data_IF_073641392981
#
_entry.id   IF_073641392981
#
_cell.length_a   1.000
_cell.length_b   1.000
_cell.length_c   1.000
_cell.angle_alpha   90.00
_cell.angle_beta   90.00
_cell.angle_gamma   90.00
#
_symmetry.space_group_name_H-M   'P 1'
#
loop_
_entity.id
_entity.type
_entity.pdbx_description
1 polymer ?
#
# COMPACT_ATOMS: atom_id res chain seq x y z
N UNK A 1 -3.18 -2.41 11.96
CA UNK A 1 -3.48 -1.44 13.00
C UNK A 1 -3.58 -0.08 12.60
N UNK A 2 -2.86 0.44 11.87
CA UNK A 2 -3.04 2.01 11.20
C UNK A 2 -4.09 1.99 10.33
N UNK A 3 -4.04 1.06 9.29
CA UNK A 3 -5.60 1.26 8.05
C UNK A 3 -6.80 0.95 9.05
N UNK A 4 -6.73 0.48 10.22
CA UNK A 4 -8.23 0.58 11.02
C UNK A 4 -8.34 1.90 11.47
N UNK A 5 -7.61 2.37 12.05
CA UNK A 5 -7.11 4.07 12.83
C UNK A 5 -7.57 4.82 11.43
N UNK A 6 -7.12 4.67 10.53
CA UNK A 6 -7.67 6.08 9.05
C UNK A 6 -9.01 5.68 8.67
N UNK A 7 -9.64 4.34 8.48
CA UNK A 7 -10.99 4.06 8.71
C UNK A 7 -11.67 4.40 9.49
N UNK A 8 -11.12 4.72 10.99
CA UNK A 8 -12.21 5.05 11.90
C UNK A 8 -12.41 6.38 11.73
N UNK A 9 -11.27 7.26 11.23
CA UNK A 9 -11.45 8.93 10.80
C UNK A 9 -10.41 9.31 11.69
N UNK A 10 -9.34 8.72 12.87
CA UNK A 10 -8.91 9.33 13.62
C UNK A 10 -7.35 8.78 13.54
N UNK A 11 -7.53 9.97 12.58
CA UNK A 11 -6.01 10.51 11.26
C UNK A 11 -4.64 10.85 12.36
N UNK A 12 -4.37 10.88 13.29
CA UNK A 12 -3.25 11.04 14.21
C UNK A 12 -3.09 10.45 14.78
N UNK A 13 -3.81 9.02 15.12
CA UNK A 13 -3.44 7.62 15.80
C UNK A 13 -2.79 6.95 14.53
N UNK A 14 -3.50 7.19 13.22
CA UNK A 14 -3.01 6.33 12.17
C UNK A 14 -1.71 6.38 11.88
N UNK A 15 -1.47 8.35 11.97
CA UNK A 15 -0.18 8.69 11.29
C UNK A 15 1.29 8.11 12.77
N UNK A 16 0.96 7.90 13.84
CA UNK A 16 1.84 7.50 15.05
C UNK A 16 2.14 6.31 14.97
N UNK A 17 1.12 5.29 14.45
CA UNK A 17 1.46 4.09 14.70
C UNK A 17 2.28 3.98 12.91
N UNK A 18 1.89 4.42 11.82
CA UNK A 18 2.26 4.50 10.57
C UNK A 18 4.14 5.23 10.70
N UNK A 19 4.32 5.94 11.68
CA UNK A 19 5.55 6.56 11.99
C UNK A 19 5.92 5.75 12.80
N UNK A 20 5.91 4.91 13.67
CA UNK A 20 6.31 3.89 14.29
C UNK A 20 6.96 2.82 13.51
N UNK A 21 5.80 2.29 13.06
CA UNK A 21 5.78 1.22 11.97
C UNK A 21 6.78 1.24 10.83
N UNK A 22 6.67 2.31 10.67
CA UNK A 22 8.07 2.88 9.25
C UNK A 22 9.46 2.78 10.40
N UNK A 23 9.34 3.46 10.85
CA UNK A 23 11.14 3.45 11.62
C UNK A 23 11.34 2.80 12.24
N UNK A 24 10.84 1.33 12.72
CA UNK A 24 11.25 0.40 13.31
C UNK A 24 10.89 -0.78 12.30
N UNK A 25 10.05 -0.94 11.40
CA UNK A 25 10.14 -2.67 10.89
C UNK A 25 11.04 -1.81 9.21
N UNK A 26 10.92 -0.66 9.04
CA UNK A 26 11.11 -0.34 7.60
C UNK A 26 10.80 1.01 7.08
N UNK A 27 12.17 1.39 6.65
CA UNK A 27 12.05 2.76 5.57
C UNK A 27 11.04 2.59 4.44
N UNK A 28 10.75 1.57 3.69
CA UNK A 28 10.06 1.47 2.71
C UNK A 28 8.66 1.80 2.97
N UNK A 29 7.75 1.94 4.44
CA UNK A 29 6.96 2.40 4.68
C UNK A 29 6.61 4.09 5.13
N UNK A 30 7.69 4.57 4.65
CA UNK A 30 8.24 6.09 4.85
C UNK A 30 7.45 6.62 3.22
N UNK A 31 7.92 5.97 2.73
CA UNK A 31 6.99 6.28 0.86
C UNK A 31 5.54 6.09 0.84
N UNK A 32 4.99 5.26 1.84
CA UNK A 32 3.43 5.44 1.80
C UNK A 32 2.84 6.28 3.00
N UNK A 33 3.83 7.06 3.51
CA UNK A 33 3.81 8.05 4.83
C UNK A 33 3.42 9.13 4.01
N UNK A 34 4.16 9.74 3.48
CA UNK A 34 4.75 10.93 2.71
C UNK A 34 3.30 11.19 1.94
N UNK A 35 2.99 10.20 0.49
CA UNK A 35 2.02 10.72 0.01
C UNK A 35 0.13 10.79 1.35
N UNK A 36 0.20 9.61 2.13
CA UNK A 36 -1.13 9.91 3.32
C UNK A 36 -0.75 11.07 3.78
N UNK A 37 0.28 11.18 3.80
CA UNK A 37 0.21 12.68 4.70
C UNK A 37 -0.04 13.70 4.19
N UNK A 38 0.74 13.85 3.00
CA UNK A 38 -0.12 14.98 1.84
C UNK A 38 -1.36 15.02 1.41
N UNK A 39 -2.07 13.43 1.37
CA UNK A 39 -3.13 14.03 1.15
C UNK A 39 -4.41 14.49 2.22
N UNK A 40 -3.77 13.61 3.18
CA UNK A 40 -4.18 14.08 4.66
C UNK A 40 -4.14 15.69 4.76
N UNK A 41 -2.95 16.54 4.67
CA UNK A 41 -2.89 17.58 4.18
C UNK A 41 -3.75 18.35 3.34
N UNK A 42 -3.67 17.77 1.94
CA UNK A 42 -4.53 18.06 0.95
C UNK A 42 -6.25 18.41 0.69
N UNK A 43 -6.66 17.89 1.81
CA UNK A 43 -7.81 17.30 1.97
C UNK A 43 -8.15 18.08 3.72
N UNK A 44 -7.12 18.94 4.31
CA UNK A 44 -7.40 19.94 4.97
C UNK A 44 -7.83 18.95 6.57
N UNK A 45 -7.69 18.14 6.21
CA UNK A 45 -8.36 16.68 7.84
C UNK A 45 -7.25 17.50 9.13
N UNK A 46 -6.13 17.50 9.10
CA UNK A 46 -5.07 17.98 9.64
C UNK A 46 -4.10 19.14 9.40
N UNK A 47 -3.92 20.23 10.38
CA UNK A 47 -3.29 20.70 10.32
C UNK A 47 -2.14 20.97 10.12
N UNK A 48 -1.05 21.91 9.64
CA UNK A 48 0.78 22.20 9.44
C UNK A 48 1.29 21.29 10.34
N UNK A 49 1.24 22.50 11.24
CA UNK A 49 2.09 22.05 12.54
C UNK A 49 1.39 21.66 13.87
N UNK A 50 0.04 20.93 14.02
CA UNK A 50 -0.21 20.15 14.74
C UNK A 50 0.27 18.77 14.02
N UNK A 51 0.28 18.17 12.64
CA UNK A 51 0.89 16.96 11.92
C UNK A 51 2.69 17.05 12.48
N UNK A 52 3.09 18.55 11.96
CA UNK A 52 4.45 18.10 12.49
C UNK A 52 5.13 18.17 13.82
N UNK A 53 4.05 18.41 14.90
CA UNK A 53 4.20 18.36 16.32
C UNK A 53 4.59 17.02 16.46
N UNK A 54 3.11 16.37 15.99
CA UNK A 54 2.56 14.72 16.40
C UNK A 54 3.55 14.13 15.88
N UNK A 55 4.33 14.25 14.75
CA UNK A 55 5.41 13.36 13.60
C UNK A 55 6.51 13.58 14.45
N UNK A 56 7.52 14.76 15.07
CA UNK A 56 8.63 15.14 15.28
C UNK A 56 8.77 13.87 16.33
N UNK A 57 7.98 14.39 17.49
CA UNK A 57 8.64 12.88 18.95
C UNK A 57 8.84 11.29 18.10
N UNK A 58 7.80 11.23 17.75
CA UNK A 58 7.81 9.45 17.82
C UNK A 58 9.31 9.49 16.55
N UNK A 59 9.10 10.12 15.27
CA UNK A 59 10.24 9.87 14.68
C UNK A 59 11.79 10.47 15.07
N UNK A 60 11.50 11.04 16.30
CA UNK A 60 13.42 11.61 16.81
C UNK A 60 13.48 10.07 17.72
N UNK A 61 12.69 9.56 18.40
CA UNK A 61 12.49 8.54 19.29
C UNK A 61 13.00 7.13 18.65
N UNK A 62 12.43 6.73 17.34
CA UNK A 62 12.59 5.50 16.69
C UNK A 62 14.00 5.61 16.15
N UNK A 63 14.71 6.55 15.55
CA UNK A 63 15.51 7.13 14.78
C UNK A 63 16.57 6.58 15.83
N UNK A 64 16.47 7.45 17.35
CA UNK A 64 18.18 7.19 17.68
C UNK A 64 17.34 6.05 18.36
N UNK A 65 16.08 4.78 18.62
CA UNK A 65 16.56 3.55 18.47
C UNK A 65 16.95 2.67 17.81
N UNK A 66 17.12 2.70 15.98
CA UNK A 66 17.29 2.22 15.05
C UNK A 66 19.01 2.36 15.27
N UNK A 67 19.46 3.62 15.45
CA UNK A 67 21.02 4.11 15.45
C UNK A 67 21.58 3.33 16.48
N UNK A 68 20.83 3.30 17.84
CA UNK A 68 21.25 2.16 19.00
C UNK A 68 21.66 0.99 18.62
N UNK A 69 20.50 0.60 18.15
CA UNK A 69 20.29 -1.15 17.75
C UNK A 69 21.39 -1.73 16.63
N UNK A 70 21.48 -0.70 15.66
CA UNK A 70 22.54 -0.70 14.51
C UNK A 70 23.59 -0.76 14.99
N UNK A 71 24.28 0.34 15.80
CA UNK A 71 25.87 0.70 15.91
C UNK A 71 25.85 -0.84 17.10
N UNK A 72 25.08 -1.05 18.14
CA UNK A 72 25.76 -2.32 18.79
C UNK A 72 26.13 -3.39 17.92
N UNK A 73 25.29 -3.68 16.96
CA UNK A 73 25.59 -5.11 16.06
C UNK A 73 26.68 -4.70 14.97
N UNK A 74 26.71 -3.51 14.54
CA UNK A 74 27.94 -3.49 13.10
C UNK A 74 29.57 -2.75 14.30
N UNK A 75 29.41 -2.54 15.23
CA UNK A 75 30.20 -1.94 16.09
C UNK A 75 31.11 -0.64 15.28
N UNK A 76 29.84 0.09 14.49
CA UNK A 76 30.01 1.63 13.86
C UNK A 76 29.37 1.98 13.57
N UNK A 77 28.90 3.41 13.42
CA UNK A 77 27.60 4.09 13.73
C UNK A 77 27.49 4.18 12.51
N UNK A 78 26.50 3.23 11.76
CA UNK A 78 26.10 3.29 10.40
C UNK A 78 24.43 3.65 10.25
N UNK A 79 24.02 4.05 9.34
CA UNK A 79 22.68 4.06 9.23
C UNK A 79 22.66 3.07 7.73
N UNK A 80 22.27 1.77 7.63
CA UNK A 80 22.24 0.96 6.81
C UNK A 80 21.25 1.50 5.69
N UNK A 81 20.14 1.71 6.20
CA UNK A 81 18.76 2.20 5.26
C UNK A 81 18.85 3.39 4.36
N UNK A 82 19.46 4.29 5.21
CA UNK A 82 20.27 5.80 4.26
C UNK A 82 21.10 5.22 2.76
N UNK A 83 22.23 4.47 3.26
CA UNK A 83 23.18 4.24 2.52
C UNK A 83 22.37 3.46 1.10
N UNK A 84 21.39 2.31 1.82
CA UNK A 84 20.76 1.64 0.42
C UNK A 84 19.62 2.36 -0.25
N UNK A 85 19.09 3.81 0.21
CA UNK A 85 18.61 4.50 -0.20
C UNK A 85 19.21 5.65 -1.28
N UNK A 86 20.66 6.10 -0.59
CA UNK A 86 21.21 6.53 -1.71
C UNK A 86 22.22 5.57 -2.96
N UNK A 87 21.94 4.49 -2.65
CA UNK A 87 22.72 3.70 -3.82
C UNK A 87 21.57 3.36 -4.69
N UNK A 88 20.40 3.28 -4.12
CA UNK A 88 18.97 2.81 -5.33
C UNK A 88 19.03 3.80 -5.94
N UNK A 89 18.97 4.95 -5.15
CA UNK A 89 18.02 6.20 -5.40
C UNK A 89 18.93 7.07 -7.21
N UNK A 90 20.44 7.16 -6.28
CA UNK A 90 21.08 7.78 -7.12
C UNK A 90 21.88 7.34 -7.87
N UNK A 91 22.49 6.36 -7.81
CA UNK A 91 23.36 5.45 -8.54
C UNK A 91 22.80 4.74 -9.66
N UNK A 92 21.91 4.10 -9.51
CA UNK A 92 21.04 3.11 -10.34
C UNK A 92 20.46 3.94 -11.31
N UNK A 93 20.21 3.76 -12.94
CA UNK A 93 19.59 4.31 -13.77
C UNK A 93 18.97 3.05 -14.24
N UNK A 94 17.27 3.58 -14.16
CA UNK A 94 16.26 3.63 -15.02
C UNK A 94 16.28 1.67 -15.27
N UNK A 95 14.60 1.32 -15.20
CA UNK A 95 13.93 0.11 -15.00
C UNK A 95 12.23 0.66 -15.36
N UNK A 96 11.82 -0.39 -16.53
CA UNK A 96 10.77 0.21 -17.02
C UNK A 96 9.46 0.20 -15.97
N UNK A 97 8.81 1.55 -16.29
CA UNK A 97 7.57 1.80 -15.50
C UNK A 97 6.67 1.30 -15.15
N UNK A 98 6.32 0.27 -16.26
CA UNK A 98 5.15 -0.79 -16.66
C UNK A 98 5.23 -1.84 -15.76
N UNK A 99 6.51 -2.46 -15.08
CA UNK A 99 6.35 -3.78 -14.31
C UNK A 99 5.75 -3.72 -13.12
N UNK A 100 5.62 -2.73 -12.46
CA UNK A 100 4.72 -2.86 -11.38
C UNK A 100 2.81 -3.30 -11.51
N UNK A 101 2.56 -2.21 -12.84
CA UNK A 101 1.61 -2.50 -13.37
C UNK A 101 1.53 -3.90 -13.83
N UNK A 102 2.20 -4.29 -14.99
CA UNK A 102 1.93 -5.30 -15.25
C UNK A 102 2.14 -6.12 -15.00
N UNK A 103 2.54 -6.64 -13.77
CA UNK A 103 3.57 -8.22 -13.41
C UNK A 103 3.23 -7.80 -11.61
N UNK A 104 3.52 -6.80 -11.36
CA UNK A 104 3.32 -7.09 -10.10
C UNK A 104 1.84 -7.00 -9.08
N UNK A 105 0.93 -6.00 -9.92
CA UNK A 105 -0.16 -6.12 -9.42
C UNK A 105 -1.17 -7.30 -9.68
N UNK A 106 -1.22 -7.67 -10.75
CA UNK A 106 -1.59 -8.45 -10.92
C UNK A 106 -1.39 -9.80 -10.31
N UNK A 107 -0.27 -10.34 -10.39
CA UNK A 107 -0.29 -11.67 -9.16
C UNK A 107 -0.61 -11.34 -7.53
N UNK A 108 -0.15 -9.85 -7.17
CA UNK A 108 -1.01 -9.65 -5.83
C UNK A 108 -2.19 -9.90 -5.68
N UNK A 109 -2.83 -9.33 -6.75
CA UNK A 109 -4.41 -8.96 -6.42
C UNK A 109 -5.41 -9.95 -6.55
N UNK A 110 -4.53 -10.98 -7.86
CA UNK A 110 -5.52 -11.84 -8.82
C UNK A 110 -6.43 -11.35 -9.21
N UNK A 111 -7.82 -12.20 -8.50
CA UNK A 111 -9.04 -11.36 -8.66
C UNK A 111 -9.77 -9.97 -8.42
N UNK A 112 -9.68 -9.47 -7.27
CA UNK A 112 -8.94 -7.97 -7.09
C UNK A 112 -8.46 -7.24 -7.68
N UNK A 113 -7.95 -7.32 -8.54
CA UNK A 113 -7.43 -6.67 -10.00
C UNK A 113 -8.18 -5.57 -10.57
N UNK A 114 -9.32 -6.22 -11.51
CA UNK A 114 -10.27 -6.08 -11.82
C UNK A 114 -11.06 -5.46 -11.07
N UNK A 115 -11.45 -6.05 -10.25
CA UNK A 115 -12.54 -5.83 -9.46
C UNK A 115 -12.11 -4.50 -8.21
N UNK A 116 -11.06 -4.18 -8.15
CA UNK A 116 -9.81 -2.81 -7.97
C UNK A 116 -10.58 -1.57 -8.49
N UNK A 117 -10.11 -1.87 -9.95
CA UNK A 117 -10.80 -0.57 -11.22
C UNK A 117 -12.23 -0.19 -10.86
N UNK A 118 -13.36 -1.23 -10.61
CA UNK A 118 -14.48 -1.15 -11.06
C UNK A 118 -15.13 -0.65 -9.46
N UNK A 119 -14.19 -0.71 -8.33
CA UNK A 119 -14.63 -0.15 -7.15
C UNK A 119 -14.18 1.30 -6.72
N UNK A 120 -13.30 1.78 -7.81
CA UNK A 120 -12.81 3.03 -7.86
C UNK A 120 -14.07 3.77 -8.73
N UNK A 121 -14.47 3.05 -9.98
CA UNK A 121 -15.17 3.68 -10.68
C UNK A 121 -16.80 3.89 -10.14
N UNK A 122 -17.09 2.82 -9.20
CA UNK A 122 -18.07 2.52 -8.75
C UNK A 122 -18.38 3.80 -7.50
N UNK A 123 -17.51 4.01 -6.49
CA UNK A 123 -17.36 4.61 -5.89
C UNK A 123 -16.16 5.60 -5.44
N UNK A 124 -16.99 6.77 -5.07
CA UNK A 124 -15.35 8.28 -5.32
C UNK A 124 -15.25 8.03 -3.81
N UNK A 125 -16.47 7.64 -2.85
CA UNK A 125 -15.89 7.62 -1.59
C UNK A 125 -14.32 6.38 -1.37
N UNK A 126 -14.13 5.58 -1.71
CA UNK A 126 -12.88 5.11 -2.47
C UNK A 126 -11.71 5.47 -2.46
N UNK A 127 -11.73 6.32 -3.10
CA UNK A 127 -10.40 7.12 -3.91
C UNK A 127 -9.95 7.55 -2.70
N UNK A 128 -10.47 8.02 -1.65
CA UNK A 128 -9.71 8.67 -0.67
C UNK A 128 -8.59 8.00 -0.14
N UNK A 129 -8.95 6.05 -0.17
CA UNK A 129 -8.00 5.63 0.32
C UNK A 129 -6.96 4.45 -0.69
N UNK A 130 -7.45 4.95 -1.95
CA UNK A 130 -6.98 4.51 -3.13
C UNK A 130 -5.60 5.56 -3.61
N UNK A 131 -5.97 6.62 -3.57
CA UNK A 131 -4.95 7.85 -4.16
C UNK A 131 -3.37 7.35 -2.95
N UNK A 132 -3.73 7.82 -2.23
CA UNK A 132 -2.57 7.78 -1.72
C UNK A 132 -1.58 6.45 -1.73
N UNK A 133 -2.64 4.95 -1.81
CA UNK A 133 -2.15 3.76 -2.04
C UNK A 133 -1.05 3.73 -3.43
N UNK A 134 -2.01 4.17 -4.61
CA UNK A 134 -1.39 4.41 -6.08
C UNK A 134 -0.20 5.37 -6.13
N UNK A 135 -0.25 6.44 -5.14
CA UNK A 135 0.28 7.33 -5.37
C UNK A 135 2.14 6.55 -4.79
N UNK A 136 1.70 5.94 -3.82
CA UNK A 136 2.76 5.17 -3.34
C UNK A 136 3.60 4.13 -4.29
N UNK A 137 2.43 3.45 -5.01
CA UNK A 137 2.70 2.37 -6.29
C UNK A 137 3.53 3.40 -7.58
N UNK A 138 3.07 4.69 -7.94
CA UNK A 138 3.54 5.21 -8.79
C UNK A 138 5.30 6.00 -8.30
N UNK A 139 5.13 6.05 -7.09
CA UNK A 139 6.81 6.75 -6.48
C UNK A 139 7.67 5.30 -6.35
N UNK A 140 7.31 4.26 -6.14
CA UNK A 140 7.87 3.04 -5.93
C UNK A 140 7.85 2.60 -7.39
N UNK A 141 7.60 3.15 -8.14
CA UNK A 141 7.51 2.38 -10.44
C UNK A 141 8.86 2.88 -10.44
N UNK A 142 9.00 4.53 -10.17
CA UNK A 142 10.40 5.29 -10.35
C UNK A 142 11.31 4.83 -9.75
N UNK A 143 11.70 3.64 -8.65
CA UNK A 143 12.66 3.45 -8.13
C UNK A 143 13.27 1.91 -8.97
N UNK A 144 14.47 1.88 -8.91
CA UNK A 144 15.69 0.75 -10.47
C UNK A 144 15.14 -0.39 -9.37
N UNK A 145 14.57 -0.80 -8.04
CA UNK A 145 14.59 -1.88 -7.51
C UNK A 145 13.22 -2.35 -7.23
N UNK A 146 12.72 -3.25 -7.88
CA UNK A 146 11.72 -4.17 -8.22
C UNK A 146 11.34 -5.38 -7.38
N UNK A 147 10.67 -5.01 -6.02
CA UNK A 147 10.24 -6.21 -5.26
C UNK A 147 9.01 -6.58 -4.83
N UNK A 148 8.49 -7.23 -4.88
CA UNK A 148 7.01 -7.59 -4.49
C UNK A 148 6.70 -7.01 -3.17
N UNK A 149 7.93 -7.55 -2.20
CA UNK A 149 7.88 -7.37 -0.86
C UNK A 149 7.21 -5.83 -0.79
N UNK A 150 7.75 -4.55 -1.11
CA UNK A 150 7.24 -3.38 -0.91
C UNK A 150 5.83 -3.12 -1.40
N UNK A 151 5.34 -3.82 -1.71
CA UNK A 151 3.59 -3.25 -2.36
C UNK A 151 2.90 -4.44 -1.35
N UNK A 152 3.47 -5.26 -0.63
CA UNK A 152 2.69 -5.94 0.35
C UNK A 152 1.70 -5.19 1.05
N UNK A 153 1.97 -4.15 1.71
CA UNK A 153 1.15 -3.28 2.18
C UNK A 153 0.23 -2.38 1.57
N UNK A 154 0.20 -2.03 -0.05
CA UNK A 154 -0.74 -1.68 -0.72
C UNK A 154 -1.91 -2.70 -0.62
N UNK A 155 -1.84 -4.12 -0.64
CA UNK A 155 -2.69 -5.03 -0.88
C UNK A 155 -3.96 -5.09 -0.26
N UNK A 156 -3.78 -5.11 1.17
CA UNK A 156 -4.90 -5.11 2.21
C UNK A 156 -6.06 -3.50 2.00
N UNK A 157 -5.84 -2.35 1.51
CA UNK A 157 -6.32 -1.38 0.67
C UNK A 157 -6.94 -1.76 -0.64
N UNK A 158 -5.93 -1.75 -1.60
CA UNK A 158 -7.18 -2.54 -2.70
C UNK A 158 -7.63 -3.62 -2.86
N UNK A 159 -7.79 -4.30 -1.94
CA UNK A 159 -8.61 -5.36 -1.45
C UNK A 159 -9.67 -4.86 -0.76
N UNK A 160 -10.00 -4.14 -0.18
CA UNK A 160 -11.06 -3.44 0.57
C UNK A 160 -11.44 -2.23 -0.78
N UNK A 161 -11.25 -1.78 -1.38
CA UNK A 161 -11.84 -1.47 -2.59
C UNK A 161 -12.45 -1.98 -3.25
N UNK A 162 -12.13 -3.60 -3.88
CA UNK A 162 -12.37 -4.54 -4.38
C UNK A 162 -13.68 -5.02 -3.68
N UNK A 163 -13.33 -5.05 -2.53
CA UNK A 163 -15.01 -5.53 -1.48
C UNK A 163 -15.70 -4.98 -1.63
N UNK A 164 -15.57 -3.36 -1.45
CA UNK A 164 -17.09 -2.83 -1.69
C UNK A 164 -17.31 -2.78 -3.24
N UNK A 165 -16.41 -2.84 -4.15
CA UNK A 165 -17.50 -3.11 -5.25
C UNK A 165 -18.12 -4.28 -5.09
N UNK A 166 -17.63 -5.45 -5.10
CA UNK A 166 -18.12 -6.88 -4.99
C UNK A 166 -19.67 -6.69 -4.06
N UNK A 167 -19.79 -6.38 -3.18
CA UNK A 167 -20.76 -5.78 -1.76
C UNK A 167 -21.51 -4.84 -2.73
N UNK A 168 -21.67 -3.98 -3.69
CA UNK A 168 -22.36 -3.33 -4.28
C UNK A 168 -22.88 -4.08 -5.55
N UNK A 169 -22.02 -4.84 -6.19
CA UNK A 169 -22.30 -6.17 -7.49
C UNK A 169 -23.62 -7.04 -6.97
N UNK A 170 -23.26 -6.91 -5.79
CA UNK A 170 -23.44 -8.11 -4.83
C UNK A 170 -25.44 -7.53 -4.46
N UNK A 171 -25.17 -6.19 -4.15
CA UNK A 171 -26.68 -5.87 -3.39
C UNK A 171 -27.67 -5.04 -4.50
N UNK A 172 -27.30 -5.03 -5.86
CA UNK A 172 -27.79 -4.66 -6.87
C UNK A 172 -28.16 -5.84 -8.24
N UNK A 173 -28.06 -7.23 -7.67
CA UNK A 173 -28.04 -8.10 -8.43
C UNK A 173 -29.55 -8.21 -9.24
N UNK A 174 -30.11 -7.66 -9.34
CA UNK A 174 -31.57 -7.73 -9.95
C UNK A 174 -31.66 -6.59 -11.04
N UNK A 175 -30.39 -5.95 -11.27
CA UNK A 175 -30.81 -5.31 -12.74
C UNK A 175 -29.51 -6.22 -13.51
N UNK A 176 -30.12 -5.56 -14.88
CA UNK A 176 -29.33 -6.64 -16.25
C UNK A 176 -28.08 -6.64 -15.81
N UNK A 177 -27.70 -5.53 -15.94
CA UNK A 177 -26.49 -4.59 -16.01
C UNK A 177 -25.33 -5.30 -14.88
N UNK A 178 -26.12 -5.37 -13.65
CA UNK A 178 -25.11 -5.81 -12.20
C UNK A 178 -25.27 -7.88 -12.13
N UNK A 179 -26.20 -7.66 -13.14
CA UNK A 179 -26.03 -9.54 -13.37
C UNK A 179 -25.48 -9.87 -14.33
N UNK A 180 -25.03 -9.45 -15.31
CA UNK A 180 -23.52 -9.72 -15.82
C UNK A 180 -22.17 -9.44 -14.93
N UNK A 181 -22.10 -8.60 -14.37
CA UNK A 181 -21.32 -8.12 -13.98
C UNK A 181 -20.95 -9.08 -12.49
N UNK A 182 -21.78 -9.38 -11.82
CA UNK A 182 -21.60 -10.75 -11.20
C UNK A 182 -21.50 -12.38 -11.78
N UNK A 183 -21.98 -12.64 -12.55
CA UNK A 183 -21.47 -13.70 -13.18
C UNK A 183 -19.81 -13.68 -13.73
N UNK A 184 -19.57 -12.14 -13.88
CA UNK A 184 -17.55 -12.24 -14.42
C UNK A 184 -17.23 -12.48 -13.17
N UNK A 185 -17.78 -11.46 -12.01
CA UNK A 185 -16.73 -11.88 -10.26
C UNK A 185 -16.94 -13.13 -10.21
N UNK A 186 -18.30 -14.10 -10.40
CA UNK A 186 -18.22 -15.58 -9.87
C UNK A 186 -16.79 -16.32 -10.95
N UNK A 187 -17.21 -15.86 -12.07
CA UNK A 187 -15.67 -16.92 -12.69
C UNK A 187 -14.10 -16.54 -13.01
N UNK A 188 -14.16 -14.96 -12.20
CA UNK A 188 -13.09 -14.66 -11.44
C UNK A 188 -12.50 -15.51 -10.44
N UNK A 189 -13.93 -15.66 -9.15
CA UNK A 189 -13.16 -16.36 -8.78
C UNK A 189 -12.96 -17.87 -8.64
N UNK A 190 -13.92 -18.50 -9.57
CA UNK A 190 -13.38 -19.73 -9.84
C UNK A 190 -12.01 -19.95 -11.00
N UNK A 191 -11.57 -18.59 -11.40
CA UNK A 191 -10.65 -19.21 -12.14
C UNK A 191 -9.32 -18.87 -11.26
N UNK A 192 -9.87 -17.99 -10.03
CA UNK A 192 -8.44 -18.18 -8.67
C UNK A 192 -8.77 -18.99 -8.14
N UNK A 193 -9.83 -19.90 -8.15
CA UNK A 193 -9.73 -21.25 -6.93
C UNK A 193 -8.92 -22.22 -7.97
N UNK A 194 -9.03 -22.39 -9.48
CA UNK A 194 -7.93 -23.28 -10.21
C UNK A 194 -6.73 -22.69 -10.41
N UNK A 195 -6.50 -21.65 -10.50
CA UNK A 195 -4.66 -21.29 -10.19
C UNK A 195 -4.14 -21.59 -9.34
N UNK A 196 -5.13 -21.50 -7.84
CA UNK A 196 -4.20 -21.64 -6.85
C UNK A 196 -4.26 -23.36 -6.81
N UNK A 197 -4.91 -24.07 -7.02
CA UNK A 197 -4.88 -25.61 -6.72
C UNK A 197 -4.00 -25.56 -8.07
N UNK A 198 -3.85 -26.12 -9.11
CA UNK A 198 -2.61 -25.44 -10.10
C UNK A 198 -1.35 -25.81 -9.32
N UNK A 199 -1.05 -24.56 -8.86
CA UNK A 199 0.32 -24.22 -7.98
C UNK A 199 0.15 -24.97 -6.90
N UNK A 200 -0.56 -25.60 -5.89
CA UNK A 200 -0.29 -26.54 -5.06
C UNK A 200 0.05 -27.86 -5.41
N UNK A 201 -0.76 -28.16 -6.38
CA UNK A 201 -0.55 -29.70 -8.05
C UNK A 201 0.72 -29.69 -8.27
N UNK A 202 1.40 -28.77 -8.23
CA UNK A 202 2.74 -28.53 -9.22
C UNK A 202 4.37 -28.32 -8.30
N UNK A 203 3.76 -28.90 -7.09
CA UNK A 203 4.76 -28.97 -5.89
C UNK A 203 4.85 -29.86 -5.62
N UNK A 204 4.24 -31.24 -5.65
CA UNK A 204 3.45 -32.28 -5.31
C UNK A 204 4.50 -33.22 -6.15
#
# INVERSE_FOLDING_TARGET
MAYAYWLRGNFYKALNYLIFATIVFRCDMLLLLCPLALELLLTRSISLCKAIKYCIGPTLLSIGFTIMVDSIMWKKILWPEFEVFWFNSVLNRSSAFHWYFTSALPRSLLAAYPLFLLGVLIDRRVLVFVLPVFSFILLYSKLPHKELRFIISSVPMLNLSAAVAANRIFNNRKKTLWKFLNLIMLGLFFYQSRLHSSVFLGIL
#
